data_IF_760914262833
#
_entry.id   IF_760914262833
#
_cell.length_a   1.000
_cell.length_b   1.000
_cell.length_c   1.000
_cell.angle_alpha   90.00
_cell.angle_beta   90.00
_cell.angle_gamma   90.00
#
_symmetry.space_group_name_H-M   'P 1'
#
loop_
_entity.id
_entity.type
_entity.pdbx_description
1 polymer ?
#
# COMPACT_ATOMS: atom_id res chain seq x y z
N UNK A 1 0.57 16.42 -7.38
CA UNK A 1 0.06 15.37 -6.46
C UNK A 1 -1.09 15.83 -5.41
N UNK A 2 -2.41 15.41 -5.15
CA UNK A 2 -2.92 16.40 -4.39
C UNK A 2 -3.55 15.03 -2.98
N UNK A 3 -3.09 14.08 -3.17
CA UNK A 3 -2.96 12.99 -2.15
C UNK A 3 -1.95 12.27 -2.12
N UNK A 4 -2.28 10.66 -1.65
CA UNK A 4 -1.26 9.42 -1.31
C UNK A 4 -1.33 8.75 -2.59
N UNK A 5 0.05 8.90 -3.79
CA UNK A 5 -0.29 7.74 -4.65
C UNK A 5 -0.10 6.17 -4.12
N UNK A 6 -0.53 5.39 -5.31
CA UNK A 6 -0.47 4.08 -4.71
C UNK A 6 0.19 2.85 -5.96
N UNK A 7 0.88 2.57 -5.67
CA UNK A 7 2.00 1.67 -6.03
C UNK A 7 1.62 0.41 -6.51
N UNK A 8 1.67 -0.48 -7.47
CA UNK A 8 1.85 -2.10 -7.49
C UNK A 8 3.15 -2.46 -9.08
N UNK A 9 3.42 -3.81 -8.88
CA UNK A 9 3.92 -4.21 -9.30
C UNK A 9 3.07 -5.58 -10.61
N UNK A 10 2.53 -5.40 -11.55
CA UNK A 10 1.89 -6.48 -12.13
C UNK A 10 2.22 -7.30 -12.85
N UNK A 11 1.18 -8.33 -13.62
CA UNK A 11 1.92 -9.33 -14.58
C UNK A 11 1.95 -9.46 -16.34
N UNK A 12 1.53 -7.87 -16.28
CA UNK A 12 1.87 -7.27 -17.75
C UNK A 12 3.39 -7.70 -18.16
N UNK A 13 3.54 -7.95 -19.47
CA UNK A 13 4.70 -8.56 -19.46
C UNK A 13 5.76 -9.58 -19.63
N UNK A 14 6.70 -9.87 -19.42
CA UNK A 14 7.64 -11.12 -18.79
C UNK A 14 8.22 -10.60 -17.66
N UNK A 15 8.45 -9.39 -17.82
CA UNK A 15 9.00 -9.06 -15.95
C UNK A 15 7.78 -8.37 -15.29
N UNK A 16 6.88 -8.43 -15.38
CA UNK A 16 5.86 -7.71 -14.70
C UNK A 16 6.11 -5.95 -14.66
N UNK A 17 5.21 -5.37 -14.95
CA UNK A 17 5.05 -3.62 -15.24
C UNK A 17 4.85 -3.15 -13.51
N UNK A 18 5.63 -2.11 -13.56
CA UNK A 18 5.78 -0.90 -12.16
C UNK A 18 4.27 -0.12 -12.72
N UNK A 19 3.22 -0.05 -12.20
CA UNK A 19 2.01 0.72 -12.03
C UNK A 19 1.87 1.92 -10.67
N UNK A 20 1.49 2.91 -11.36
CA UNK A 20 1.90 4.29 -10.18
C UNK A 20 0.35 5.24 -10.51
N UNK A 21 -0.22 5.26 -9.81
CA UNK A 21 -1.70 6.20 -9.48
C UNK A 21 -1.41 7.09 -9.07
N UNK A 22 -1.95 8.09 -9.10
CA UNK A 22 -1.87 9.50 -8.20
C UNK A 22 -2.87 10.37 -8.42
N UNK A 23 -3.48 11.11 -7.68
CA UNK A 23 -4.29 12.06 -7.38
C UNK A 23 -3.88 13.23 -8.00
N UNK A 24 -4.92 14.04 -8.63
CA UNK A 24 -4.62 15.17 -9.59
C UNK A 24 -4.65 16.60 -8.77
N UNK A 25 -4.21 17.63 -8.92
CA UNK A 25 -4.25 18.80 -8.37
C UNK A 25 -5.53 19.14 -9.50
N UNK A 26 -5.73 18.98 -10.37
CA UNK A 26 -6.64 19.68 -11.33
C UNK A 26 -7.68 18.86 -11.15
N UNK A 27 -8.30 17.64 -10.62
CA UNK A 27 -9.06 17.14 -9.95
C UNK A 27 -8.95 15.35 -11.31
N UNK A 28 -9.22 14.41 -10.75
CA UNK A 28 -9.21 12.80 -11.37
C UNK A 28 -7.78 11.95 -10.56
N UNK A 29 -7.48 11.44 -11.26
CA UNK A 29 -6.29 10.51 -11.22
C UNK A 29 -5.43 10.18 -12.25
N UNK A 30 -4.59 9.99 -12.50
CA UNK A 30 -3.09 9.80 -13.30
C UNK A 30 -2.64 8.68 -13.41
N UNK A 31 -2.27 7.73 -14.19
CA UNK A 31 -1.69 6.32 -14.48
C UNK A 31 -0.85 6.54 -15.19
N UNK A 32 0.46 6.29 -14.44
CA UNK A 32 1.93 6.01 -14.73
C UNK A 32 2.38 4.48 -14.84
N UNK A 33 3.25 3.87 -16.23
CA UNK A 33 3.57 2.78 -16.01
C UNK A 33 4.98 2.36 -16.15
N UNK A 34 5.43 1.56 -15.41
CA UNK A 34 7.00 1.41 -16.47
C UNK A 34 7.69 0.50 -17.32
N UNK A 35 7.63 -0.10 -18.12
CA UNK A 35 8.09 -0.94 -18.94
C UNK A 35 9.15 -1.63 -18.58
N UNK A 36 9.17 -3.24 -17.69
CA UNK A 36 9.81 -3.71 -17.25
C UNK A 36 10.58 -4.54 -18.16
N UNK A 37 9.98 -4.80 -19.11
CA UNK A 37 10.24 -5.88 -20.46
C UNK A 37 11.37 -4.89 -21.58
N UNK A 38 11.63 -3.60 -21.57
CA UNK A 38 12.46 -2.55 -22.11
C UNK A 38 13.58 -2.48 -21.42
N UNK A 39 14.53 -2.90 -21.64
CA UNK A 39 16.03 -2.91 -21.53
C UNK A 39 16.46 -1.34 -20.69
N UNK A 40 15.67 -0.05 -21.76
CA UNK A 40 15.80 1.30 -20.80
C UNK A 40 14.75 1.82 -19.85
N UNK A 41 13.99 0.70 -19.04
CA UNK A 41 12.98 1.08 -18.56
C UNK A 41 12.17 1.87 -17.83
N UNK A 42 11.59 2.85 -19.67
CA UNK A 42 11.10 3.80 -19.56
C UNK A 42 9.82 3.59 -18.63
N UNK A 43 9.61 5.08 -17.92
CA UNK A 43 8.14 5.34 -17.48
C UNK A 43 7.42 5.59 -18.34
N UNK A 44 6.10 5.55 -18.96
CA UNK A 44 5.03 5.78 -19.74
C UNK A 44 3.61 6.55 -18.95
N UNK A 45 3.53 7.55 -19.44
CA UNK A 45 2.29 8.64 -18.65
C UNK A 45 2.32 9.75 -18.63
N UNK A 46 1.66 10.33 -18.33
CA UNK A 46 0.55 10.33 -17.48
C UNK A 46 -0.40 10.24 -18.32
N UNK A 47 -1.94 9.12 -17.86
CA UNK A 47 -2.69 8.87 -18.64
C UNK A 47 -4.08 9.68 -17.20
N UNK A 48 -4.47 10.59 -17.93
CA UNK A 48 -5.30 11.10 -16.73
C UNK A 48 -7.06 10.25 -17.41
N UNK A 49 -7.47 9.68 -15.94
CA UNK A 49 -9.03 9.24 -16.12
C UNK A 49 -9.88 9.71 -14.65
N UNK A 50 -10.79 9.06 -15.08
CA UNK A 50 -11.88 9.45 -13.61
C UNK A 50 -11.75 11.13 -13.24
N UNK A 51 -11.72 11.90 -14.39
CA UNK A 51 -11.66 13.08 -13.97
C UNK A 51 -13.10 13.59 -13.72
N UNK A 52 -14.47 13.04 -13.63
CA UNK A 52 -16.01 12.96 -13.20
C UNK A 52 -15.54 13.24 -11.68
N UNK A 53 -14.59 12.68 -11.25
CA UNK A 53 -14.77 12.78 -9.40
C UNK A 53 -13.94 13.71 -9.02
N UNK A 54 -13.56 15.17 -9.66
CA UNK A 54 -13.16 16.23 -9.08
C UNK A 54 -11.76 15.87 -8.08
N UNK A 55 -12.02 16.30 -7.22
CA UNK A 55 -10.84 16.49 -6.23
C UNK A 55 -10.68 15.01 -5.23
N UNK A 56 -9.70 13.91 -5.74
CA UNK A 56 -9.84 12.51 -5.20
C UNK A 56 -8.53 12.98 -4.22
N UNK A 57 -8.81 12.77 -2.66
CA UNK A 57 -7.95 13.14 -1.81
C UNK A 57 -6.90 11.52 -1.14
N UNK A 58 -7.91 10.45 -1.51
CA UNK A 58 -6.62 8.85 -1.37
C UNK A 58 -7.00 8.36 -2.77
N UNK A 59 -6.29 6.97 -2.56
CA UNK A 59 -6.14 6.25 -3.53
C UNK A 59 -5.54 4.91 -2.88
N UNK A 60 -6.79 3.36 -3.77
CA UNK A 60 -5.48 2.38 -3.20
C UNK A 60 -5.67 1.63 -4.01
N UNK A 61 -4.57 0.74 -4.74
CA UNK A 61 -5.13 0.21 -5.80
C UNK A 61 -4.11 -1.84 -5.88
N UNK A 62 -4.87 -2.28 -6.68
CA UNK A 62 -4.48 -3.51 -6.54
C UNK A 62 -4.64 -4.49 -8.44
N UNK A 63 -3.25 -5.30 -8.46
CA UNK A 63 -3.97 -5.94 -9.75
C UNK A 63 -4.16 -6.81 -9.57
N UNK A 64 -5.21 -7.06 -10.03
CA UNK A 64 -6.48 -8.07 -9.61
C UNK A 64 -6.24 -9.91 -10.61
N UNK A 65 -7.16 -10.26 -10.62
CA UNK A 65 -7.32 -12.04 -11.29
C UNK A 65 -8.32 -11.73 -12.30
N UNK A 66 -8.53 -10.71 -12.32
CA UNK A 66 -9.66 -10.38 -13.42
C UNK A 66 -9.10 -9.98 -15.01
N UNK A 67 -9.62 -11.10 -15.80
CA UNK A 67 -9.32 -10.91 -17.21
C UNK A 67 -7.54 -11.13 -17.14
N UNK A 68 -7.04 -11.06 -18.40
CA UNK A 68 -5.51 -12.17 -18.15
C UNK A 68 -4.83 -10.55 -19.28
N UNK A 69 -4.10 -10.35 -18.87
CA UNK A 69 -2.66 -10.63 -17.51
C UNK A 69 -3.94 -10.27 -16.07
N UNK A 70 -4.38 -9.50 -15.98
CA UNK A 70 -5.28 -8.78 -14.75
C UNK A 70 -5.85 -7.23 -14.76
N UNK A 71 -6.62 -6.82 -14.48
CA UNK A 71 -7.06 -5.85 -14.50
C UNK A 71 -6.48 -4.58 -13.22
N UNK A 72 -6.27 -2.98 -13.25
CA UNK A 72 -5.86 -2.38 -12.13
C UNK A 72 -7.60 -2.62 -11.68
N UNK A 73 -7.45 -2.54 -10.44
CA UNK A 73 -8.32 -2.06 -9.95
C UNK A 73 -8.54 -1.23 -8.45
N UNK A 74 -9.06 -0.38 -8.09
CA UNK A 74 -8.83 1.42 -7.94
C UNK A 74 -9.96 1.71 -6.67
N UNK A 75 -9.89 1.65 -5.51
CA UNK A 75 -10.81 2.62 -4.54
C UNK A 75 -10.07 3.45 -4.30
N UNK A 76 -10.80 5.07 -5.08
CA UNK A 76 -10.58 6.13 -5.10
C UNK A 76 -11.49 6.96 -3.59
N UNK A 77 -10.95 7.91 -3.10
CA UNK A 77 -11.48 8.33 -2.07
C UNK A 77 -12.03 10.09 -2.45
N UNK A 78 -13.21 10.54 -1.96
CA UNK A 78 -13.61 12.15 -2.74
C UNK A 78 -14.32 12.41 -1.15
N UNK A 79 -13.87 13.37 -0.79
CA UNK A 79 -14.82 13.95 0.25
C UNK A 79 -14.73 12.40 1.67
N UNK A 80 -15.47 12.22 1.73
CA UNK A 80 -16.20 11.17 2.75
C UNK A 80 -16.98 10.01 1.59
N UNK A 81 -16.55 9.85 0.61
CA UNK A 81 -17.43 8.79 -0.73
C UNK A 81 -15.65 7.79 -1.19
N UNK A 82 -16.28 6.84 -1.68
CA UNK A 82 -15.41 5.78 -2.11
C UNK A 82 -16.00 5.04 -3.12
N UNK A 83 -15.17 5.75 -4.55
CA UNK A 83 -15.61 5.25 -5.31
C UNK A 83 -14.59 3.93 -6.20
N UNK A 84 -15.08 2.85 -6.74
CA UNK A 84 -14.27 1.73 -7.23
C UNK A 84 -14.18 2.12 -8.97
N UNK A 85 -13.24 1.93 -9.39
CA UNK A 85 -12.90 1.78 -10.73
C UNK A 85 -11.91 0.68 -11.59
N UNK A 86 -11.66 0.71 -12.29
CA UNK A 86 -11.22 -0.50 -12.66
C UNK A 86 -10.37 -0.15 -14.44
N UNK A 87 -9.11 -0.66 -14.52
CA UNK A 87 -8.97 -0.72 -16.08
C UNK A 87 -9.44 -2.03 -16.81
N UNK A 88 -9.45 -2.44 -17.72
CA UNK A 88 -9.26 -3.59 -18.66
C UNK A 88 -7.43 -3.83 -18.54
N UNK A 89 -7.35 -5.17 -18.82
CA UNK A 89 -6.00 -6.01 -19.20
C UNK A 89 -5.59 -5.51 -20.52
N UNK A 90 -6.46 -4.74 -21.44
CA UNK A 90 -6.12 -4.73 -22.68
C UNK A 90 -7.01 -5.31 -23.87
N UNK A 91 -6.68 -5.52 -24.89
CA UNK A 91 -5.86 -4.34 -25.49
C UNK A 91 -6.23 -2.59 -25.46
N UNK A 92 -7.83 -2.05 -25.13
CA UNK A 92 -8.00 -0.97 -25.03
C UNK A 92 -7.45 -0.73 -23.88
N UNK A 93 -7.31 -1.35 -23.06
CA UNK A 93 -7.07 -0.52 -21.30
C UNK A 93 -7.96 0.50 -21.13
N UNK A 94 -9.17 0.21 -21.04
CA UNK A 94 -9.96 1.13 -20.89
C UNK A 94 -10.14 1.13 -19.63
N UNK A 95 -10.88 2.73 -18.67
CA UNK A 95 -10.93 2.80 -17.85
C UNK A 95 -12.81 2.48 -17.59
N UNK A 96 -13.15 2.39 -16.30
CA UNK A 96 -14.61 2.27 -16.26
C UNK A 96 -15.25 3.57 -15.92
N UNK A 97 -15.88 3.69 -15.75
CA UNK A 97 -16.49 4.88 -15.24
C UNK A 97 -16.76 4.82 -13.46
N UNK A 98 -16.53 5.63 -12.65
CA UNK A 98 -16.68 5.37 -11.42
C UNK A 98 -18.13 5.30 -10.85
N UNK A 99 -17.90 3.91 -9.85
CA UNK A 99 -19.05 3.44 -9.08
C UNK A 99 -19.18 3.51 -7.75
N UNK A 100 -19.83 4.63 -7.26
CA UNK A 100 -19.92 4.60 -5.50
C UNK A 100 -19.91 3.45 -5.06
N UNK A 101 -19.07 3.06 -4.04
CA UNK A 101 -18.97 1.69 -3.28
C UNK A 101 -20.12 2.59 -1.59
N UNK A 102 -19.37 3.42 -0.80
CA UNK A 102 -18.98 4.22 0.46
C UNK A 102 -19.25 5.33 0.60
N UNK A 103 -20.10 5.58 1.28
CA UNK A 103 -20.09 7.13 2.07
C UNK A 103 -19.99 6.76 3.62
N UNK A 104 -19.05 8.24 4.21
CA UNK A 104 -18.96 8.31 5.64
C UNK A 104 -17.12 7.71 5.91
N UNK A 105 -16.20 7.48 4.73
CA UNK A 105 -15.56 6.63 4.57
C UNK A 105 -14.09 8.14 5.09
N UNK A 106 -13.02 7.78 5.51
CA UNK A 106 -11.95 8.80 5.58
C UNK A 106 -10.33 7.86 5.55
N UNK A 107 -9.49 8.98 5.53
CA UNK A 107 -8.04 8.37 5.31
C UNK A 107 -7.85 7.65 4.09
N UNK A 108 -7.18 6.87 4.28
CA UNK A 108 -6.01 6.14 2.87
C UNK A 108 -6.76 4.47 3.08
N UNK A 109 -7.53 3.96 2.44
CA UNK A 109 -8.76 2.18 2.28
C UNK A 109 -7.52 1.34 1.96
N UNK A 110 -6.80 0.73 2.81
CA UNK A 110 -6.54 -0.78 2.38
C UNK A 110 -7.16 -1.77 1.81
N UNK A 111 -6.83 -1.80 0.47
CA UNK A 111 -7.81 -2.57 -0.30
C UNK A 111 -6.74 -3.78 -0.81
N UNK A 112 -7.37 -5.18 -1.03
CA UNK A 112 -6.63 -6.20 -1.58
C UNK A 112 -8.02 -7.06 -2.47
N UNK A 113 -6.54 -8.07 -2.63
CA UNK A 113 -7.87 -9.10 -3.30
C UNK A 113 -7.19 -10.52 -2.91
N UNK A 114 -8.17 -11.26 -1.70
CA UNK A 114 -8.28 -12.24 -1.09
C UNK A 114 -8.06 -13.56 -1.91
N UNK A 115 -7.69 -14.60 -1.31
CA UNK A 115 -8.15 -15.75 -1.86
C UNK A 115 -9.22 -16.52 -1.42
N UNK A 116 -9.98 -15.83 -0.77
CA UNK A 116 -11.44 -16.06 -0.48
C UNK A 116 -12.26 -16.40 -1.91
N UNK A 117 -12.66 -17.63 -1.57
CA UNK A 117 -13.84 -17.96 -2.66
C UNK A 117 -12.61 -18.68 -3.93
N UNK A 118 -13.30 -19.03 -5.07
CA UNK A 118 -12.75 -19.23 -6.30
C UNK A 118 -12.35 -18.42 -7.00
N UNK A 119 -12.87 -17.17 -7.03
CA UNK A 119 -12.44 -15.88 -7.94
C UNK A 119 -11.32 -15.43 -6.98
N UNK A 120 -11.44 -14.95 -5.62
CA UNK A 120 -10.96 -14.62 -5.15
C UNK A 120 -11.91 -13.06 -4.73
N UNK A 121 -12.58 -13.02 -3.50
CA UNK A 121 -12.94 -11.62 -2.92
C UNK A 121 -12.13 -10.20 -2.96
N UNK A 122 -12.43 -9.09 -3.56
CA UNK A 122 -12.01 -8.01 -2.91
C UNK A 122 -12.30 -7.61 -1.56
N UNK A 123 -11.73 -7.13 -0.68
CA UNK A 123 -11.69 -6.72 0.33
C UNK A 123 -11.11 -5.35 0.75
N UNK A 124 -11.96 -4.59 1.49
CA UNK A 124 -11.93 -3.21 1.72
C UNK A 124 -11.88 -2.83 2.92
N UNK A 125 -11.16 -1.98 3.58
CA UNK A 125 -11.09 -1.34 4.91
C UNK A 125 -10.93 -0.03 4.93
N UNK A 126 -11.86 0.89 5.41
CA UNK A 126 -11.94 2.55 5.64
C UNK A 126 -11.81 2.86 6.56
N UNK A 127 -11.22 3.89 7.42
CA UNK A 127 -11.54 4.56 8.76
C UNK A 127 -12.58 5.33 8.56
N UNK A 128 -13.73 5.15 9.35
CA UNK A 128 -14.70 6.45 9.51
C UNK A 128 -14.38 7.88 9.72
N UNK A 129 -15.40 8.73 9.94
CA UNK A 129 -14.99 10.02 10.59
C UNK A 129 -15.28 9.98 11.53
N UNK A 130 -16.25 9.21 12.00
CA UNK A 130 -16.55 9.05 13.52
C UNK A 130 -15.62 8.40 14.51
N UNK A 131 -15.31 7.83 14.05
CA UNK A 131 -13.77 6.89 14.66
C UNK A 131 -14.69 5.58 14.49
N UNK A 132 -13.15 4.68 14.36
CA UNK A 132 -13.70 2.97 14.13
C UNK A 132 -12.81 2.89 13.01
N UNK A 133 -13.75 1.66 12.31
CA UNK A 133 -13.46 1.34 10.78
C UNK A 133 -14.49 0.38 10.01
N UNK A 134 -14.63 0.33 8.90
CA UNK A 134 -15.40 -0.15 8.21
C UNK A 134 -14.97 -1.58 7.35
N UNK A 135 -15.54 -2.26 6.87
CA UNK A 135 -14.73 -3.71 6.10
C UNK A 135 -15.97 -3.78 5.24
N UNK A 136 -15.84 -3.59 4.07
CA UNK A 136 -16.59 -3.98 3.21
C UNK A 136 -16.11 -5.15 1.92
N UNK A 137 -16.61 -5.55 1.25
CA UNK A 137 -16.48 -6.95 0.60
C UNK A 137 -16.85 -7.27 -0.60
N UNK A 138 -16.55 -7.42 -2.16
CA UNK A 138 -16.96 -7.43 -3.18
C UNK A 138 -17.26 -9.53 -3.39
N UNK A 139 -17.98 -9.79 -3.26
CA UNK A 139 -18.50 -11.38 -3.52
C UNK A 139 -17.60 -11.43 -5.14
N UNK A 140 -16.55 -11.95 -5.72
CA UNK A 140 -15.76 -12.01 -6.97
C UNK A 140 -16.29 -13.43 -7.58
N UNK A 141 -17.22 -14.23 -7.08
CA UNK A 141 -17.43 -16.05 -7.48
C UNK A 141 -19.55 -15.44 -7.81
N UNK A 142 -19.80 -14.35 -7.46
CA UNK A 142 -21.02 -14.41 -7.82
C UNK A 142 -21.27 -13.10 -9.24
N UNK A 143 -21.86 -13.84 -10.34
CA UNK A 143 -22.11 -13.04 -11.39
C UNK A 143 -22.08 -11.67 -11.21
N UNK A 144 -23.20 -10.89 -10.73
CA UNK A 144 -23.17 -9.44 -10.07
C UNK A 144 -22.23 -9.06 -9.94
N UNK A 145 -21.35 -9.28 -9.32
CA UNK A 145 -20.21 -9.01 -8.19
C UNK A 145 -20.29 -7.92 -7.02
N UNK A 146 -21.50 -8.68 -5.98
CA UNK A 146 -22.30 -7.50 -5.01
C UNK A 146 -21.55 -7.22 -4.18
N UNK A 147 -20.91 -5.87 -4.16
CA UNK A 147 -20.48 -5.37 -2.77
C UNK A 147 -21.26 -5.42 -1.53
N UNK A 148 -21.08 -5.71 -0.32
CA UNK A 148 -21.28 -6.18 1.02
C UNK A 148 -21.03 -5.51 2.27
N UNK A 149 -21.72 -4.85 3.21
CA UNK A 149 -21.36 -4.39 4.37
C UNK A 149 -22.01 -2.87 4.24
N UNK A 150 -21.28 -2.32 4.95
CA UNK A 150 -20.11 -2.43 5.62
C UNK A 150 -20.30 -3.10 7.18
N UNK A 151 -19.46 -3.94 7.49
CA UNK A 151 -18.90 -4.36 8.75
C UNK A 151 -18.53 -3.24 9.31
N UNK A 152 -18.74 -2.63 10.62
CA UNK A 152 -18.00 -1.84 11.60
C UNK A 152 -17.57 -2.10 12.68
N UNK A 153 -15.90 -2.11 12.89
CA UNK A 153 -15.56 -2.76 14.23
C UNK A 153 -14.75 -1.63 14.66
N UNK A 154 -13.72 -1.59 15.91
CA UNK A 154 -13.17 -0.37 16.25
C UNK A 154 -13.11 0.37 16.68
N UNK A 155 -14.56 0.91 17.16
CA UNK A 155 -15.34 2.37 17.17
C UNK A 155 -14.72 2.72 19.05
N UNK A 156 -14.61 1.88 19.84
CA UNK A 156 -13.95 2.54 21.28
C UNK A 156 -12.93 2.81 21.43
N UNK A 157 -11.72 2.59 20.11
CA UNK A 157 -10.79 2.73 20.33
C UNK A 157 -9.84 4.12 20.30
N UNK A 158 -10.81 4.78 19.95
CA UNK A 158 -10.06 6.51 19.12
C UNK A 158 -10.11 6.58 18.13
N UNK A 159 -9.24 8.24 17.64
CA UNK A 159 -9.26 8.24 16.33
C UNK A 159 -8.33 7.09 15.49
N UNK A 160 -8.79 6.68 14.63
CA UNK A 160 -8.04 5.51 13.77
C UNK A 160 -7.25 6.89 12.41
N UNK A 161 -6.16 6.75 12.29
CA UNK A 161 -4.95 7.80 11.14
C UNK A 161 -4.66 6.84 10.25
N UNK A 162 -4.67 5.30 10.03
CA UNK A 162 -4.11 4.36 9.13
C UNK A 162 -4.63 3.30 9.18
N UNK A 163 -4.58 2.35 8.25
CA UNK A 163 -4.60 0.56 7.91
C UNK A 163 -4.04 0.17 6.56
N UNK A 164 -3.36 -0.79 7.17
CA UNK A 164 -3.18 -1.68 6.78
C UNK A 164 -3.43 -2.98 6.65
N UNK A 165 -3.99 -3.69 5.46
CA UNK A 165 -4.70 -4.80 4.54
C UNK A 165 -3.81 -6.10 4.61
N UNK A 166 -4.24 -7.19 5.40
CA UNK A 166 -3.71 -8.42 4.58
C UNK A 166 -4.50 -9.66 4.87
N UNK A 167 -4.13 -10.30 3.72
CA UNK A 167 -5.06 -11.37 4.11
C UNK A 167 -4.09 -12.77 3.97
N UNK A 168 -4.48 -13.44 5.48
CA UNK A 168 -3.22 -14.28 6.10
C UNK A 168 -3.34 -15.87 5.82
N UNK A 169 -2.60 -17.05 6.02
CA UNK A 169 -2.92 -18.13 5.73
C UNK A 169 -3.27 -18.98 6.44
N UNK A 170 -3.66 -18.07 8.18
CA UNK A 170 -4.25 -18.23 9.29
C UNK A 170 -5.43 -19.01 8.97
N UNK A 171 -6.02 -20.18 9.36
CA UNK A 171 -7.58 -20.83 9.31
C UNK A 171 -7.56 -21.84 8.47
N UNK A 172 -8.48 -21.70 7.71
CA UNK A 172 -8.81 -22.74 6.76
C UNK A 172 -7.93 -22.38 5.20
N UNK A 173 -7.07 -23.43 4.51
CA UNK A 173 -6.21 -23.30 3.24
C UNK A 173 -7.04 -22.60 2.46
N UNK A 174 -6.68 -21.93 1.72
CA UNK A 174 -7.61 -21.02 0.72
C UNK A 174 -8.23 -19.85 1.08
N UNK A 175 -9.13 -19.86 2.45
CA UNK A 175 -10.09 -18.91 2.81
C UNK A 175 -9.24 -17.71 3.60
N UNK A 176 -8.42 -18.13 4.97
CA UNK A 176 -7.51 -17.24 5.60
C UNK A 176 -8.21 -16.30 6.23
N UNK A 177 -7.44 -15.84 7.36
CA UNK A 177 -8.06 -14.81 8.18
C UNK A 177 -7.63 -13.47 7.01
N UNK A 178 -8.21 -12.38 7.16
CA UNK A 178 -8.36 -10.84 7.32
C UNK A 178 -7.95 -10.36 8.18
N UNK A 179 -6.46 -9.52 8.60
CA UNK A 179 -5.76 -9.36 9.46
C UNK A 179 -5.68 -7.60 9.25
N UNK A 180 -5.78 -6.37 9.98
CA UNK A 180 -6.00 -5.05 10.20
C UNK A 180 -4.72 -4.93 11.10
N UNK A 181 -3.76 -3.93 10.75
CA UNK A 181 -3.08 -3.25 11.54
C UNK A 181 -3.60 -1.62 11.37
N UNK A 182 -4.00 -1.38 12.29
CA UNK A 182 -4.36 -0.31 12.32
C UNK A 182 -3.77 1.17 13.69
N UNK A 183 -3.30 1.81 12.77
CA UNK A 183 -2.88 3.05 13.60
C UNK A 183 -3.77 3.65 14.61
N UNK A 184 -4.31 3.87 15.51
CA UNK A 184 -5.37 4.63 16.75
C UNK A 184 -4.38 5.37 18.18
N UNK A 185 -5.03 6.46 17.83
CA UNK A 185 -4.00 7.66 18.61
C UNK A 185 -2.86 7.34 19.27
N UNK A 186 -1.80 7.38 18.47
CA UNK A 186 -0.51 7.04 18.31
C UNK A 186 -0.13 5.48 19.17
N UNK A 187 -0.74 4.80 19.08
CA UNK A 187 -0.46 2.99 19.01
C UNK A 187 -0.28 2.24 17.92
N UNK A 188 -0.12 1.26 17.61
CA UNK A 188 -0.85 0.21 16.70
C UNK A 188 -1.63 -0.74 16.84
N UNK A 189 -2.98 -0.91 16.57
CA UNK A 189 -3.41 -2.37 16.78
C UNK A 189 -4.05 -2.90 15.88
N UNK A 190 -4.29 -4.41 16.04
CA UNK A 190 -4.32 -5.63 15.44
C UNK A 190 -5.46 -6.31 15.57
N UNK A 191 -6.27 -6.07 13.82
CA UNK A 191 -7.67 -6.41 14.27
C UNK A 191 -7.41 -7.74 13.53
N UNK A 192 -8.75 -8.72 13.93
CA UNK A 192 -8.37 -9.91 12.53
C UNK A 192 -9.95 -10.27 12.18
N UNK A 193 -10.17 -10.94 10.71
CA UNK A 193 -11.55 -11.24 10.76
C UNK A 193 -11.15 -12.65 10.64
N UNK A 194 -12.31 -13.50 11.10
CA UNK A 194 -12.02 -14.86 10.99
C UNK A 194 -12.30 -15.43 9.48
N UNK A 195 -12.22 -16.95 9.11
CA UNK A 195 -12.73 -17.16 8.09
C UNK A 195 -13.91 -17.84 7.74
N UNK A 196 -14.81 -18.67 8.96
CA UNK A 196 -15.45 -19.32 8.95
C UNK A 196 -16.79 -18.39 9.34
N UNK A 197 -18.38 -18.42 8.92
CA UNK A 197 -19.33 -17.67 9.30
C UNK A 197 -19.79 -18.31 10.31
N UNK A 198 -19.82 -16.78 11.18
CA UNK A 198 -20.52 -15.18 9.80
C UNK A 198 -19.35 -14.36 10.16
N UNK A 199 -18.28 -15.17 10.50
CA UNK A 199 -16.85 -14.10 10.00
C UNK A 199 -17.16 -13.09 11.05
N UNK A 200 -16.38 -12.92 12.15
CA UNK A 200 -15.86 -12.32 13.19
C UNK A 200 -15.59 -11.17 13.31
N UNK A 201 -15.28 -10.28 13.81
CA UNK A 201 -13.97 -9.13 13.41
C UNK A 201 -13.75 -9.95 15.48
N UNK A 202 -11.85 -9.73 15.70
CA UNK A 202 -11.45 -9.79 16.36
C UNK A 202 -10.67 -8.70 16.93
N UNK A 203 -10.25 -8.54 18.29
CA UNK A 203 -9.48 -7.27 18.45
C UNK A 203 -10.06 -6.29 19.49
N UNK A 204 -9.31 -4.98 19.40
CA UNK A 204 -8.05 -5.08 18.72
C UNK A 204 -6.68 -5.81 20.08
N UNK A 205 -5.77 -6.42 19.69
CA UNK A 205 -4.70 -6.63 20.22
C UNK A 205 -3.93 -5.76 19.91
N UNK A 206 -3.22 -5.51 21.45
CA UNK A 206 -1.97 -4.60 20.69
C UNK A 206 -0.78 -5.10 20.37
N UNK A 207 -0.37 -4.24 19.52
CA UNK A 207 0.73 -4.89 18.27
C UNK A 207 1.91 -4.41 19.13
N UNK A 208 2.97 -4.47 19.82
CA UNK A 208 4.01 -3.48 20.02
C UNK A 208 3.51 -2.68 21.18
N UNK A 209 4.79 -2.18 21.93
CA UNK A 209 4.47 -0.96 22.72
C UNK A 209 3.57 0.48 21.82
N UNK A 210 4.17 1.26 22.96
CA UNK A 210 3.47 3.15 23.07
C UNK A 210 4.82 2.90 21.48
N UNK A 211 4.10 3.44 20.43
CA UNK A 211 4.93 4.12 19.22
C UNK A 211 6.73 5.22 19.52
N UNK A 212 7.66 3.98 19.09
CA UNK A 212 9.03 5.31 19.42
C UNK A 212 8.67 6.38 19.43
N UNK A 213 8.38 7.34 20.58
CA UNK A 213 8.51 8.57 20.75
C UNK A 213 9.59 9.73 19.47
N UNK A 214 9.48 10.39 18.78
CA UNK A 214 10.84 11.05 17.85
C UNK A 214 11.00 11.98 18.70
N UNK A 215 12.17 12.18 19.37
CA UNK A 215 12.53 13.36 19.64
C UNK A 215 13.50 14.06 18.71
N UNK A 216 12.60 15.15 18.78
CA UNK A 216 13.08 16.13 17.41
C UNK A 216 14.79 16.67 18.04
N UNK A 217 14.95 16.57 19.18
CA UNK A 217 16.16 17.20 20.09
C UNK A 217 17.17 16.25 19.80
N UNK A 218 16.61 15.11 19.96
CA UNK A 218 17.75 13.78 19.65
C UNK A 218 18.42 13.41 18.21
N UNK A 219 18.00 14.39 16.98
CA UNK A 219 18.87 13.79 16.04
C UNK A 219 19.52 15.83 15.31
N UNK A 220 20.31 14.80 15.43
CA UNK A 220 21.83 15.89 14.45
C UNK A 220 21.26 16.37 13.08
N UNK A 221 21.76 17.35 12.24
CA UNK A 221 21.19 17.12 11.02
C UNK A 221 21.32 15.92 10.05
N UNK A 222 20.39 15.69 9.25
CA UNK A 222 20.84 14.98 8.04
C UNK A 222 21.34 15.46 7.12
N UNK A 223 22.80 15.76 7.42
CA UNK A 223 23.85 15.84 6.25
C UNK A 223 24.71 15.41 6.92
N UNK A 224 25.60 14.24 6.03
CA UNK A 224 26.99 13.91 6.21
C UNK A 224 27.86 14.92 5.45
N UNK A 225 28.46 15.70 6.65
CA UNK A 225 29.31 16.75 6.28
C UNK A 225 30.63 16.22 4.99
N UNK A 226 30.38 15.33 4.39
CA UNK A 226 31.07 14.75 3.39
C UNK A 226 30.57 14.05 2.31
N UNK A 227 31.20 14.27 1.23
CA UNK A 227 30.52 13.78 -0.09
C UNK A 227 30.92 11.99 -0.28
N UNK A 228 29.77 10.93 0.44
CA UNK A 228 29.93 9.60 0.86
C UNK A 228 30.74 9.00 -0.74
N UNK A 229 30.31 9.15 -1.74
CA UNK A 229 30.15 8.28 -3.00
C UNK A 229 29.11 6.93 -3.27
N UNK A 230 28.12 7.35 -2.22
CA UNK A 230 27.33 5.80 -2.34
C UNK A 230 26.30 6.28 -3.00
N UNK A 231 25.80 5.37 -3.81
CA UNK A 231 24.56 5.80 -4.90
C UNK A 231 23.13 4.78 -4.33
N UNK A 232 23.83 3.78 -3.09
CA UNK A 232 22.65 3.20 -2.90
C UNK A 232 22.73 2.10 -1.64
N UNK A 233 21.53 3.05 -0.51
CA UNK A 233 22.04 2.29 0.82
C UNK A 233 20.82 0.60 0.96
N UNK A 234 21.09 -0.33 1.53
CA UNK A 234 21.13 -0.96 2.50
C UNK A 234 21.76 -0.77 3.76
N UNK A 235 21.04 -0.09 5.09
CA UNK A 235 21.51 -0.18 6.25
C UNK A 235 20.92 -1.21 7.44
N UNK A 236 20.79 -1.47 7.98
CA UNK A 236 20.69 -2.08 9.05
C UNK A 236 21.44 -1.24 10.80
N UNK A 237 20.29 -0.78 11.58
CA UNK A 237 21.08 -0.67 12.61
C UNK A 237 21.41 -1.81 13.63
N UNK A 238 22.18 -1.84 13.84
CA UNK A 238 23.05 -2.82 14.84
C UNK A 238 22.50 -2.64 16.41
N UNK A 239 22.43 -3.57 17.00
CA UNK A 239 21.53 -4.01 18.81
C UNK A 239 23.28 -2.68 19.61
N UNK A 240 24.46 -2.73 18.73
CA UNK A 240 25.43 -1.95 19.29
C UNK A 240 24.97 -0.13 18.93
N UNK A 241 23.87 0.26 18.56
CA UNK A 241 23.96 1.73 18.32
C UNK A 241 25.21 2.23 16.73
N UNK A 242 25.77 0.80 16.23
CA UNK A 242 26.13 1.13 15.00
C UNK A 242 25.60 0.69 14.06
N UNK A 243 25.59 1.74 12.96
CA UNK A 243 24.76 0.93 11.50
C UNK A 243 25.49 0.19 10.53
N UNK A 244 25.56 -0.95 10.13
CA UNK A 244 25.82 -2.06 9.00
C UNK A 244 25.24 -1.66 7.64
N UNK A 245 26.32 -0.87 7.03
CA UNK A 245 26.01 -0.63 5.50
C UNK A 245 26.72 -1.70 4.37
N UNK A 246 25.42 -1.87 3.47
CA UNK A 246 26.06 -2.71 2.02
C UNK A 246 25.94 -1.93 1.33
N UNK A 247 26.86 -1.03 0.31
CA UNK A 247 26.95 -0.15 -0.78
C UNK A 247 27.51 -0.58 -1.50
N UNK A 248 26.95 -0.43 -3.10
CA UNK A 248 27.75 -0.61 -4.14
C UNK A 248 27.91 0.85 -4.63
N UNK A 249 29.78 1.03 -5.67
CA UNK A 249 29.98 2.45 -6.08
C UNK A 249 29.80 2.50 -7.62
N UNK A 250 29.48 3.27 -8.48
CA UNK A 250 28.92 3.72 -8.99
C UNK A 250 30.18 3.69 -10.25
N UNK A 251 31.23 2.88 -9.98
CA UNK A 251 32.09 2.97 -11.32
C UNK A 251 33.43 2.27 -11.09
N UNK A 252 33.31 1.15 -10.52
CA UNK A 252 34.05 -0.03 -10.27
C UNK A 252 33.34 -1.57 -10.99
N UNK A 253 33.90 -1.96 -11.89
CA UNK A 253 33.22 -3.55 -12.26
C UNK A 253 33.45 -4.13 -11.52
N UNK A 254 33.06 -4.12 -10.17
CA UNK A 254 33.05 -4.67 -8.68
C UNK A 254 31.52 -5.66 -9.31
N UNK A 255 31.49 -7.25 -9.40
CA UNK A 255 30.62 -8.37 -9.70
C UNK A 255 30.24 -8.85 -8.00
N UNK A 256 30.46 -8.32 -6.97
CA UNK A 256 30.48 -8.24 -5.91
C UNK A 256 30.76 -6.99 -5.12
N UNK A 257 29.65 -6.47 -3.64
CA UNK A 257 29.64 -4.95 -3.31
C UNK A 257 30.70 -5.18 -1.85
N UNK A 258 31.51 -4.33 -1.28
CA UNK A 258 32.36 -4.83 -0.32
C UNK A 258 31.30 -3.82 0.54
N UNK A 259 31.48 -5.27 1.76
CA UNK A 259 30.74 -4.61 3.15
C UNK A 259 31.94 -3.36 3.89
N UNK A 260 31.45 -2.04 4.55
CA UNK A 260 32.00 -1.79 4.86
C UNK A 260 31.10 -1.03 6.46
N UNK A 261 31.92 -0.84 7.58
CA UNK A 261 31.03 -0.16 8.27
C UNK A 261 31.15 1.19 8.87
N UNK A 262 30.66 2.39 8.56
CA UNK A 262 30.58 3.89 8.52
C UNK A 262 30.66 3.93 10.56
N UNK A 263 31.18 4.24 11.11
CA UNK A 263 31.42 5.13 12.03
C UNK A 263 30.57 6.58 11.82
N UNK A 264 29.36 6.82 12.55
CA UNK A 264 28.62 8.12 11.86
C UNK A 264 29.25 9.67 12.85
N UNK A 265 29.71 9.06 13.91
CA UNK A 265 29.76 10.04 14.84
C UNK A 265 31.44 10.98 14.20
N UNK A 266 32.60 9.83 13.51
CA UNK A 266 33.63 10.17 12.99
C UNK A 266 34.53 9.88 11.15
N UNK A 267 33.23 10.17 10.91
CA UNK A 267 33.15 9.57 9.47
C UNK A 267 34.01 8.72 8.73
N UNK A 268 34.83 7.75 9.88
CA UNK A 268 35.90 6.54 9.46
C UNK A 268 34.65 5.37 8.81
N UNK A 269 35.18 5.52 7.42
CA UNK A 269 34.46 3.99 6.95
C UNK A 269 35.77 2.95 7.22
N UNK A 270 35.58 1.53 8.41
CA UNK A 270 35.77 0.17 8.50
C UNK A 270 35.87 -0.66 7.28
N UNK A 271 36.24 -1.10 6.52
CA UNK A 271 36.32 -2.13 5.97
C UNK A 271 36.38 -3.61 6.73
N UNK A 272 35.27 -4.16 6.06
CA UNK A 272 35.23 -5.69 6.59
C UNK A 272 35.90 -6.32 6.28
#
# INVERSE_FOLDING_TARGET
>A
MAGNPAFVQTRFGSQGNYEVVVPLVTGGLAHFWRDNDNPALPWIGPTAFGVELGQVDAVALVHSTFGIPGNLDIVARVGDQLFHLWRDPGPEFAWSVPALLFAGASGVPGFIQSRYGAAGNFDLVTLLAVGGMAHLWQDNDDPGFPWSGPTVFGQSEGQVEAVALVHSAYGTPGAGNLEVAARIAGRIAHYYRDDQPPQHWFGPTSFAGDEPQYDPTATGEWRVPFASGVVGVHAALLHTGQVLFFSYEEHAGQVHGEASVLDPASGLLYKT
#
